data_IF_100899973113
#
_entry.id   IF_100899973113
#
_cell.length_a   1.000
_cell.length_b   1.000
_cell.length_c   1.000
_cell.angle_alpha   90.00
_cell.angle_beta   90.00
_cell.angle_gamma   90.00
#
_symmetry.space_group_name_H-M   'P 1'
#
loop_
_entity.id
_entity.type
_entity.pdbx_description
1 polymer ?
#
# COMPACT_ATOMS: atom_id res chain seq x y z
N UNK A 1 -14.13 -1.98 -16.21
CA UNK A 1 -14.28 -0.65 -15.99
C UNK A 1 -13.50 -0.47 -14.82
N UNK A 2 -12.40 0.30 -14.00
CA UNK A 2 -11.64 0.24 -12.89
C UNK A 2 -12.19 1.20 -11.71
N UNK A 3 -12.08 0.59 -10.82
CA UNK A 3 -13.00 1.60 -9.63
C UNK A 3 -11.48 2.53 -9.71
N UNK A 4 -12.15 3.82 -9.15
CA UNK A 4 -11.51 4.90 -8.97
C UNK A 4 -11.94 5.46 -7.64
N UNK A 5 -10.51 5.21 -6.66
CA UNK A 5 -10.05 5.89 -5.43
C UNK A 5 -9.60 7.08 -5.25
N UNK A 6 -9.67 8.07 -5.95
CA UNK A 6 -9.12 9.84 -6.15
C UNK A 6 -8.88 10.39 -4.85
N UNK A 7 -9.92 9.83 -4.01
CA UNK A 7 -9.24 10.57 -2.90
C UNK A 7 -8.36 10.04 -1.96
N UNK A 8 -8.12 8.91 -2.16
CA UNK A 8 -6.93 7.80 -1.39
C UNK A 8 -5.41 7.93 -2.40
N UNK A 9 -5.72 8.27 -3.84
CA UNK A 9 -4.70 8.58 -4.37
C UNK A 9 -4.45 10.02 -4.25
N UNK A 10 -5.14 11.17 -3.93
CA UNK A 10 -4.42 12.25 -3.69
C UNK A 10 -4.23 12.46 -1.99
N UNK A 11 -4.75 11.45 -0.95
CA UNK A 11 -3.61 11.50 0.06
C UNK A 11 -2.19 10.56 0.15
N UNK A 12 -2.42 9.89 -0.71
CA UNK A 12 -0.82 9.53 -0.63
C UNK A 12 -0.01 10.71 -1.75
N UNK A 13 -0.32 11.48 -2.30
CA UNK A 13 0.20 12.29 -3.63
C UNK A 13 0.50 13.70 -2.01
N UNK A 14 -0.18 14.06 -1.78
CA UNK A 14 0.00 15.61 -0.68
C UNK A 14 0.90 14.87 0.33
N UNK A 15 0.98 13.25 0.59
CA UNK A 15 2.71 12.90 1.62
C UNK A 15 3.34 12.19 0.62
N UNK A 16 3.28 12.60 0.08
CA UNK A 16 4.38 11.86 -1.08
C UNK A 16 5.98 13.05 -0.95
N UNK A 17 7.18 12.24 -0.36
CA UNK A 17 8.50 13.03 -0.41
C UNK A 17 8.25 13.72 1.12
N UNK A 18 7.11 13.01 1.93
CA UNK A 18 7.19 14.03 3.16
C UNK A 18 8.55 13.76 4.57
N UNK A 19 9.00 12.54 4.25
CA UNK A 19 9.92 11.93 4.99
C UNK A 19 9.61 11.09 6.23
N UNK A 20 8.13 10.98 5.73
CA UNK A 20 8.09 9.73 6.86
C UNK A 20 7.53 8.30 5.90
N UNK A 21 6.49 7.48 6.68
CA UNK A 21 6.60 6.30 6.42
C UNK A 21 5.26 6.53 6.10
N UNK A 22 4.62 6.20 5.27
CA UNK A 22 3.46 6.25 4.96
C UNK A 22 2.82 4.64 5.00
N UNK A 23 1.57 4.65 6.16
CA UNK A 23 1.10 3.32 7.02
C UNK A 23 -0.16 3.15 6.20
N UNK A 24 -0.32 2.51 5.47
CA UNK A 24 -1.78 2.01 4.74
C UNK A 24 -2.71 1.04 5.64
N UNK A 25 -3.40 1.88 6.06
CA UNK A 25 -4.53 0.81 6.75
C UNK A 25 -5.49 0.25 6.18
N UNK A 26 -6.67 -0.88 7.34
CA UNK A 26 -7.53 -1.22 6.40
C UNK A 26 -7.44 -2.54 6.43
N UNK A 27 -8.76 -2.82 6.61
CA UNK A 27 -9.12 -4.39 6.64
C UNK A 27 -8.89 -5.29 5.69
N UNK A 28 -8.95 -6.53 5.68
CA UNK A 28 -8.55 -7.22 5.09
C UNK A 28 -9.57 -7.27 3.27
N UNK A 29 -9.33 -7.19 2.11
CA UNK A 29 -10.24 -7.00 0.98
C UNK A 29 -10.47 -5.60 0.97
N UNK A 30 -10.10 -4.44 1.28
CA UNK A 30 -10.20 -3.61 1.21
C UNK A 30 -9.54 -2.21 -0.13
N UNK A 31 -8.70 -3.45 -0.30
CA UNK A 31 -7.91 -2.54 -1.73
C UNK A 31 -7.10 -2.32 -1.61
N UNK A 32 -6.14 -2.17 -0.77
CA UNK A 32 -4.84 -1.63 -0.14
C UNK A 32 -4.06 -1.94 -1.28
N UNK A 33 -3.23 -3.27 -1.64
CA UNK A 33 -2.96 -3.52 -2.65
C UNK A 33 -2.84 -2.98 -3.71
N UNK A 34 -4.05 -3.22 -4.50
CA UNK A 34 -4.84 -2.34 -5.31
C UNK A 34 -4.23 -0.94 -5.59
N UNK A 35 -4.62 0.01 -4.34
CA UNK A 35 -4.53 1.18 -4.49
C UNK A 35 -2.63 1.16 -4.59
N UNK A 36 -2.00 1.02 -4.18
CA UNK A 36 -0.76 0.74 -3.96
C UNK A 36 0.25 0.26 -5.30
N UNK A 37 -0.11 -0.91 -6.26
CA UNK A 37 0.93 -1.71 -6.91
C UNK A 37 0.18 -1.41 -7.90
N UNK A 38 -1.16 -0.75 -8.38
CA UNK A 38 -2.06 -0.17 -9.25
C UNK A 38 -2.29 1.23 -9.50
N UNK A 39 -2.94 1.72 -8.44
CA UNK A 39 -3.24 3.36 -8.96
C UNK A 39 -2.01 3.79 -8.50
N UNK A 40 -1.25 4.28 -7.83
CA UNK A 40 0.03 4.93 -7.33
C UNK A 40 0.88 5.15 -8.03
N UNK A 41 0.78 3.29 -7.85
CA UNK A 41 2.59 3.33 -9.12
C UNK A 41 2.23 4.21 -10.39
N UNK A 42 0.80 4.05 -10.87
CA UNK A 42 0.07 3.94 -12.20
C UNK A 42 0.97 5.79 -12.16
N UNK A 43 0.34 6.39 -11.48
CA UNK A 43 0.43 7.94 -10.84
C UNK A 43 1.84 8.06 -10.71
N UNK A 44 2.61 7.90 -10.39
CA UNK A 44 4.29 7.76 -10.53
C UNK A 44 5.05 7.47 -12.12
N UNK A 45 4.50 6.93 -12.43
CA UNK A 45 4.79 6.12 -13.85
C UNK A 45 4.78 7.45 -14.72
N UNK A 46 3.39 8.15 -14.79
CA UNK A 46 3.11 8.56 -15.52
C UNK A 46 3.49 10.47 -15.36
N UNK A 47 3.94 10.39 -14.08
CA UNK A 47 4.60 11.97 -13.29
C UNK A 47 5.86 11.35 -13.94
N UNK A 48 6.45 10.63 -14.35
CA UNK A 48 8.00 10.48 -14.81
C UNK A 48 8.91 10.12 -14.08
N UNK A 49 8.34 9.24 -13.23
CA UNK A 49 9.14 7.88 -12.43
C UNK A 49 9.47 7.24 -13.06
N UNK A 50 10.79 6.72 -13.59
CA UNK A 50 11.28 5.31 -14.13
C UNK A 50 10.52 4.31 -13.30
N UNK A 51 10.27 3.14 -13.66
CA UNK A 51 10.03 1.62 -13.47
C UNK A 51 10.89 0.97 -12.38
N UNK A 52 12.13 1.43 -12.67
CA UNK A 52 13.64 0.84 -12.30
C UNK A 52 13.81 1.73 -10.61
N UNK A 53 12.58 2.86 -10.65
CA UNK A 53 12.70 3.64 -9.31
C UNK A 53 11.60 3.31 -8.40
N UNK A 54 11.26 2.27 -8.75
CA UNK A 54 9.84 1.57 -8.13
C UNK A 54 10.26 0.57 -7.57
N UNK A 55 10.39 -0.15 -6.14
CA UNK A 55 10.70 -1.30 -5.77
C UNK A 55 9.32 -1.81 -5.28
N UNK A 56 8.83 -3.07 -5.22
CA UNK A 56 8.01 -3.56 -5.20
C UNK A 56 7.99 -5.15 -4.72
N UNK A 57 7.29 -4.93 -3.40
CA UNK A 57 7.26 -6.36 -3.06
C UNK A 57 6.26 -6.48 -2.08
N UNK A 58 5.74 -7.58 -2.83
CA UNK A 58 4.19 -8.82 -2.16
C UNK A 58 4.88 -9.39 -1.08
N UNK A 59 5.13 -9.58 0.58
CA UNK A 59 5.32 -10.18 1.45
C UNK A 59 4.35 -11.31 1.71
N UNK A 60 3.22 -11.42 1.47
CA UNK A 60 2.23 -12.03 1.53
C UNK A 60 2.45 -13.42 0.35
N UNK A 61 3.53 -13.15 -0.80
CA UNK A 61 3.29 -13.82 -1.85
C UNK A 61 4.77 -14.91 -1.58
N UNK A 62 4.45 -16.32 -2.39
CA UNK A 62 5.70 -16.99 -1.97
C UNK A 62 7.19 -16.85 -2.80
N UNK A 63 6.96 -16.15 -3.87
CA UNK A 63 7.84 -15.60 -4.64
C UNK A 63 9.06 -15.14 -4.15
N UNK A 64 8.13 -14.01 -2.95
CA UNK A 64 8.85 -13.05 -1.73
C UNK A 64 9.49 -13.90 -0.60
N UNK A 65 8.99 -15.25 -0.47
CA UNK A 65 9.24 -15.73 1.17
C UNK A 65 10.31 -15.52 1.66
N UNK A 66 11.72 -15.49 1.19
CA UNK A 66 12.73 -14.89 1.19
C UNK A 66 13.02 -13.55 2.08
N UNK A 67 11.93 -12.47 1.26
CA UNK A 67 12.17 -11.65 1.98
C UNK A 67 11.53 -11.32 3.60
N UNK A 68 10.68 -11.90 3.67
CA UNK A 68 9.96 -12.16 5.25
C UNK A 68 11.29 -12.23 6.11
N UNK A 69 12.87 -12.17 5.76
CA UNK A 69 13.58 -11.83 6.73
C UNK A 69 13.90 -10.61 6.49
N UNK A 70 14.29 -10.19 7.81
CA UNK A 70 14.46 -8.46 7.99
C UNK A 70 15.84 -8.18 6.93
N UNK A 71 17.24 -9.25 7.04
CA UNK A 71 18.32 -8.83 6.83
C UNK A 71 18.00 -9.11 4.99
N UNK A 72 17.88 -9.97 4.95
CA UNK A 72 17.47 -10.48 3.06
C UNK A 72 16.46 -9.25 2.43
N UNK A 73 15.66 -8.71 3.01
CA UNK A 73 14.70 -7.67 2.62
C UNK A 73 15.74 -6.38 2.52
N UNK A 74 16.26 -6.06 3.59
CA UNK A 74 16.65 -4.50 3.56
C UNK A 74 17.98 -4.41 2.58
N UNK A 75 18.82 -5.69 2.79
CA UNK A 75 19.59 -6.05 1.27
C UNK A 75 19.22 -5.98 0.32
N UNK A 76 18.46 -6.37 -0.18
CA UNK A 76 17.55 -6.70 -1.67
C UNK A 76 17.24 -5.11 -1.88
N UNK A 77 16.14 -4.38 -1.15
CA UNK A 77 16.03 -2.51 -1.15
C UNK A 77 17.35 -2.04 -1.46
N UNK A 78 18.15 -2.06 -0.92
CA UNK A 78 19.34 -1.60 -0.52
C UNK A 78 20.30 -1.65 -2.06
N UNK A 79 20.25 -2.99 -2.67
CA UNK A 79 20.89 -3.26 -4.35
C UNK A 79 20.30 -2.77 -4.48
N UNK A 80 18.55 -2.63 -4.73
CA UNK A 80 17.93 -2.60 -5.73
C UNK A 80 18.55 -0.70 -6.07
N UNK A 81 18.83 0.18 -5.32
CA UNK A 81 19.19 1.26 -5.19
C UNK A 81 20.68 1.66 -6.01
N UNK A 82 20.12 2.17 -7.42
CA UNK A 82 21.68 2.20 -7.92
C UNK A 82 22.36 3.40 -8.22
N UNK A 83 21.34 4.65 -7.97
CA UNK A 83 21.85 5.92 -8.22
C UNK A 83 21.51 6.80 -6.67
N UNK A 84 21.60 8.15 -7.59
CA UNK A 84 21.54 9.08 -6.33
C UNK A 84 20.00 9.63 -6.24
N UNK A 85 19.29 9.19 -7.53
CA UNK A 85 17.76 9.20 -7.89
C UNK A 85 16.94 9.06 -6.58
N UNK A 86 15.53 9.58 -6.85
CA UNK A 86 14.48 8.82 -5.91
C UNK A 86 14.22 7.89 -6.27
N UNK A 87 13.78 6.83 -4.97
CA UNK A 87 13.33 5.69 -4.94
C UNK A 87 11.99 5.74 -3.96
N UNK A 88 11.02 5.14 -4.48
CA UNK A 88 9.84 4.35 -4.26
C UNK A 88 9.20 3.17 -3.39
N UNK A 89 9.63 3.22 -2.67
CA UNK A 89 9.35 1.56 -1.94
C UNK A 89 7.56 1.33 -1.78
N UNK A 90 7.29 0.37 -2.80
CA UNK A 90 6.01 -0.20 -2.16
C UNK A 90 5.79 -1.79 -1.64
N UNK A 91 5.72 -1.45 -0.53
CA UNK A 91 5.97 -2.43 0.83
C UNK A 91 4.42 -3.29 0.98
N UNK A 92 3.88 -4.43 0.63
CA UNK A 92 2.43 -4.92 0.68
C UNK A 92 2.44 -6.07 1.79
N UNK A 93 1.89 -5.88 2.45
CA UNK A 93 1.53 -6.97 4.02
C UNK A 93 2.55 -7.07 4.70
N UNK A 94 3.96 -5.68 5.28
CA UNK A 94 4.56 -6.05 6.30
C UNK A 94 4.54 -6.65 7.19
N UNK A 95 3.25 -7.12 7.55
CA UNK A 95 3.44 -8.01 8.73
C UNK A 95 4.30 -9.23 8.98
N UNK A 96 3.92 -9.83 7.77
CA UNK A 96 4.32 -10.72 7.34
C UNK A 96 6.13 -10.91 7.41
N UNK A 97 6.81 -9.92 7.94
CA UNK A 97 7.94 -9.35 7.98
C UNK A 97 8.03 -9.23 9.70
N UNK A 98 9.11 -10.52 10.34
CA UNK A 98 9.02 -10.10 11.97
C UNK A 98 10.01 -8.80 11.97
N UNK A 99 10.11 -8.16 12.99
CA UNK A 99 10.67 -6.89 13.10
C UNK A 99 10.61 -5.94 11.99
N UNK A 100 9.61 -5.84 11.23
CA UNK A 100 9.44 -4.79 10.13
C UNK A 100 9.87 -3.47 9.88
N UNK A 101 9.22 -2.95 11.40
CA UNK A 101 10.10 -1.89 12.05
C UNK A 101 11.25 -1.68 11.69
N UNK A 102 12.17 -2.13 12.27
CA UNK A 102 13.69 -2.21 12.47
C UNK A 102 14.46 -1.89 10.91
N UNK A 103 13.29 -2.98 10.38
CA UNK A 103 13.91 -2.55 8.29
C UNK A 103 13.57 -0.95 7.83
N UNK A 104 11.82 -0.65 8.21
CA UNK A 104 11.61 0.56 8.05
C UNK A 104 11.92 1.61 8.44
N UNK A 105 12.80 1.71 9.74
CA UNK A 105 13.40 2.99 10.77
C UNK A 105 14.56 3.10 10.18
N UNK A 106 15.22 1.95 9.64
CA UNK A 106 16.89 1.78 8.44
C UNK A 106 16.75 2.73 7.47
N UNK A 107 15.66 2.42 6.76
CA UNK A 107 15.27 2.52 5.25
C UNK A 107 15.22 4.40 5.48
N UNK A 108 14.30 4.59 6.70
CA UNK A 108 14.64 6.04 6.54
C UNK A 108 16.10 6.76 6.72
N UNK A 109 16.92 6.32 7.20
CA UNK A 109 18.10 6.90 6.85
C UNK A 109 18.77 6.90 5.72
N UNK A 110 17.97 6.59 4.89
CA UNK A 110 18.08 6.64 3.04
C UNK A 110 17.32 7.68 2.77
N UNK A 111 18.26 8.82 2.46
CA UNK A 111 17.07 10.39 2.26
C UNK A 111 16.37 10.26 0.78
N UNK A 112 16.70 8.93 -0.39
CA UNK A 112 16.15 9.23 -1.20
C UNK A 112 15.54 7.92 -1.27
N UNK A 113 14.98 7.40 -0.70
CA UNK A 113 14.10 6.41 -0.38
C UNK A 113 12.37 7.06 -0.04
N UNK A 114 11.52 7.14 -0.50
CA UNK A 114 10.05 7.47 0.05
C UNK A 114 9.20 6.30 0.16
N UNK A 115 8.79 6.08 1.31
CA UNK A 115 8.78 4.68 2.27
C UNK A 115 6.80 4.25 2.15
N UNK A 116 6.44 3.40 1.40
CA UNK A 116 5.12 2.91 1.46
C UNK A 116 4.88 1.51 1.68
N UNK A 117 3.47 1.50 3.15
CA UNK A 117 3.61 0.26 3.17
C UNK A 117 2.24 0.20 3.56
N UNK A 118 1.82 -1.32 3.26
CA UNK A 118 0.31 -2.04 3.68
C UNK A 118 0.08 -3.07 5.03
N UNK A 119 -0.26 -2.69 5.77
CA UNK A 119 -0.99 -4.03 6.71
C UNK A 119 -2.11 -4.25 6.76
N UNK A 120 -2.93 -5.70 7.34
CA UNK A 120 -4.01 -5.25 7.64
C UNK A 120 -5.08 -6.41 8.79
N UNK A 121 -3.66 -6.76 9.52
CA UNK A 121 -4.04 -7.94 11.15
C UNK A 121 -4.36 -6.76 11.99
N UNK A 122 -4.88 -7.71 13.23
CA UNK A 122 -5.21 -6.05 14.59
C UNK A 122 -3.92 -5.31 14.71
N UNK A 123 -2.61 -5.72 14.99
CA UNK A 123 -1.84 -4.60 14.96
C UNK A 123 -1.54 -3.50 14.26
N UNK A 124 -1.87 -3.33 12.66
CA UNK A 124 -1.76 -2.12 11.79
C UNK A 124 -3.42 -1.82 12.08
N UNK A 125 -4.40 -2.11 12.80
CA UNK A 125 -5.18 -1.62 12.90
C UNK A 125 -5.17 -1.02 14.37
N UNK A 126 -4.63 -1.22 15.00
CA UNK A 126 -4.35 -0.44 16.31
C UNK A 126 -3.54 0.65 15.94
N UNK A 127 -3.99 2.13 17.09
CA UNK A 127 -3.44 3.31 17.09
C UNK A 127 -1.89 3.40 17.37
N UNK A 128 -1.92 2.01 17.83
CA UNK A 128 -0.45 2.08 18.25
C UNK A 128 0.55 1.93 17.05
N UNK A 129 0.23 1.46 15.80
CA UNK A 129 1.35 1.71 14.93
C UNK A 129 2.22 2.73 14.60
N UNK A 130 1.49 3.72 14.46
CA UNK A 130 1.92 4.93 14.17
C UNK A 130 3.12 5.41 14.83
N UNK A 131 2.91 5.10 16.51
CA UNK A 131 3.41 5.13 17.47
C UNK A 131 4.89 3.97 17.61
N UNK A 132 4.79 2.94 17.20
CA UNK A 132 5.90 2.19 16.66
C UNK A 132 6.88 2.88 15.68
N UNK A 133 6.73 3.72 15.24
CA UNK A 133 7.75 4.39 13.97
C UNK A 133 7.82 5.60 14.63
N UNK A 134 7.80 5.84 16.16
CA UNK A 134 8.57 6.87 16.95
C UNK A 134 8.19 8.21 16.54
N UNK A 135 6.91 8.38 15.81
CA UNK A 135 6.20 9.91 14.93
C UNK A 135 6.29 10.36 13.75
N UNK A 136 7.44 9.02 13.26
CA UNK A 136 7.70 8.95 11.27
C UNK A 136 7.16 7.81 11.11
N UNK A 137 5.79 7.74 11.07
CA UNK A 137 4.68 7.05 11.01
C UNK A 137 3.77 8.02 10.16
N UNK A 138 3.07 8.08 8.81
CA UNK A 138 1.70 8.82 8.22
C UNK A 138 0.80 7.95 8.15
N UNK A 139 -0.44 7.87 8.92
CA UNK A 139 -1.54 7.05 8.45
C UNK A 139 -2.26 7.06 7.74
N UNK A 140 -3.00 6.54 6.74
CA UNK A 140 -3.70 6.44 5.53
C UNK A 140 -5.05 5.49 5.69
N UNK A 141 -6.19 5.25 6.41
CA UNK A 141 -6.92 4.32 6.91
C UNK A 141 -7.97 4.37 5.46
N UNK A 142 -7.72 3.16 5.18
CA UNK A 142 -8.71 2.80 3.95
C UNK A 142 -9.89 2.11 4.10
N UNK A 143 -11.08 2.41 4.00
CA UNK A 143 -12.03 1.50 3.92
C UNK A 143 -12.75 0.37 2.79
N UNK A 144 -13.18 -0.34 3.34
CA UNK A 144 -14.19 -1.12 2.48
C UNK A 144 -14.82 -0.22 1.20
N UNK A 145 -15.00 -0.32 -0.47
CA UNK A 145 -15.97 0.28 -1.12
C UNK A 145 -17.07 0.62 -0.48
N UNK A 146 -17.73 1.97 -0.88
CA UNK A 146 -18.73 2.53 -0.67
C UNK A 146 -20.09 1.94 -1.75
N UNK A 147 -20.87 2.17 -1.25
CA UNK A 147 -21.86 1.35 -2.62
C UNK A 147 -21.63 2.20 -3.80
N UNK A 148 -21.02 3.63 -4.01
CA UNK A 148 -21.13 4.39 -4.51
C UNK A 148 -20.16 4.26 -5.88
N UNK A 149 -19.03 3.93 -4.87
CA UNK A 149 -17.71 3.13 -5.72
C UNK A 149 -17.79 1.73 -6.25
N UNK A 150 -18.87 0.88 -5.39
CA UNK A 150 -19.16 -0.27 -6.07
C UNK A 150 -20.05 -0.31 -7.32
N UNK A 151 -21.05 0.25 -7.02
CA UNK A 151 -22.20 0.66 -7.83
C UNK A 151 -21.45 1.26 -9.67
N UNK A 152 -20.52 2.15 -9.36
CA UNK A 152 -19.52 2.88 -10.43
C UNK A 152 -18.66 1.79 -11.31
N UNK A 153 -18.75 0.84 -11.51
CA UNK A 153 -17.97 -0.41 -12.01
C UNK A 153 -19.03 -1.78 -11.89
N UNK A 154 -20.12 -1.95 -11.19
CA UNK A 154 -21.15 -2.75 -11.55
C UNK A 154 -21.80 -2.73 -12.82
N UNK A 155 -22.03 -3.91 -13.45
CA UNK A 155 -22.46 -4.03 -14.50
C UNK A 155 -24.47 -4.91 -14.45
N UNK A 156 -24.82 -3.89 -13.99
CA UNK A 156 -26.54 -4.09 -13.92
C UNK A 156 -27.00 -3.15 -13.20
N UNK A 157 -28.34 -3.17 -12.96
CA UNK A 157 -29.38 -1.92 -12.63
C UNK A 157 -29.35 -1.72 -11.09
N UNK A 158 -29.74 -0.89 -10.79
CA UNK A 158 -29.29 -0.37 -9.22
C UNK A 158 -30.01 -1.35 -8.12
N UNK A 159 -31.16 -1.95 -8.29
CA UNK A 159 -31.17 -2.77 -7.15
C UNK A 159 -30.52 -4.05 -7.06
N UNK A 160 -30.27 -4.83 -8.50
CA UNK A 160 -29.51 -5.59 -8.43
C UNK A 160 -28.14 -5.75 -8.02
N UNK A 161 -27.68 -4.00 -8.03
CA UNK A 161 -26.34 -3.94 -7.21
C UNK A 161 -26.40 -3.69 -5.60
N UNK A 162 -27.88 -3.04 -5.63
CA UNK A 162 -27.95 -2.45 -4.19
C UNK A 162 -27.94 -4.15 -3.48
N UNK A 163 -28.19 -5.33 -3.65
CA UNK A 163 -28.44 -6.42 -3.18
C UNK A 163 -27.39 -7.19 -3.16
N UNK A 164 -26.53 -7.28 -4.21
CA UNK A 164 -25.15 -7.86 -3.96
C UNK A 164 -24.50 -7.13 -2.97
N UNK A 165 -24.38 -5.92 -2.83
CA UNK A 165 -23.50 -4.80 -2.28
C UNK A 165 -24.19 -5.28 -0.65
N UNK A 166 -25.34 -5.49 -0.26
CA UNK A 166 -25.78 -5.84 0.90
C UNK A 166 -25.14 -7.60 1.22
N UNK A 167 -25.11 -8.20 0.43
CA UNK A 167 -24.63 -9.51 0.97
C UNK A 167 -23.32 -9.42 0.70
N UNK A 168 -22.55 -9.12 -0.10
CA UNK A 168 -20.88 -8.98 -0.22
C UNK A 168 -20.07 -8.03 0.67
N UNK A 169 -21.39 -6.88 0.57
CA UNK A 169 -20.15 -5.55 1.39
C UNK A 169 -19.28 -5.06 0.02
N UNK A 170 -18.96 -4.03 0.82
CA UNK A 170 -17.51 -3.19 0.03
C UNK A 170 -16.58 -3.85 0.21
N UNK A 171 -16.50 -5.37 0.57
CA UNK A 171 -15.51 -6.54 0.12
C UNK A 171 -15.13 -6.97 -0.78
N UNK A 172 -14.67 -6.68 -2.21
CA UNK A 172 -14.79 -7.11 -3.57
C UNK A 172 -13.81 -8.11 -3.99
N UNK A 173 -14.16 -9.12 -4.45
CA UNK A 173 -12.50 -9.74 -4.92
C UNK A 173 -12.65 -9.33 -5.97
N UNK A 174 -11.95 -8.98 -6.73
CA UNK A 174 -11.52 -8.87 -7.51
C UNK A 174 -11.14 -9.59 -8.75
N UNK A 175 -12.23 -10.72 -8.83
CA UNK A 175 -11.87 -12.14 -9.67
C UNK A 175 -13.45 -12.29 -10.33
N UNK A 176 -13.50 -11.13 -11.13
CA UNK A 176 -14.31 -10.73 -12.24
C UNK A 176 -13.80 -10.76 -13.39
#
# INVERSE_FOLDING_TARGET
>A
MEIKRDAYLQQLIERKDNGMIKVITGIRRCGKSFLLFTIFKRYLLENGIGSDHIIEIALDGIENEELRDPKMCFKYIKDAVKDDGKYYLLLDEVQFMPRFEEVLNSLLRMSNIDVYVTGSNSRFLSSDIVTEFRGRGDEIRIYPLSFAEFYSVYDGDYDDAWDDYMIYGGSVSYTH
#
